data_IF_557189502581
#
_entry.id   IF_557189502581
#
_cell.length_a   1.000
_cell.length_b   1.000
_cell.length_c   1.000
_cell.angle_alpha   90.00
_cell.angle_beta   90.00
_cell.angle_gamma   90.00
#
_symmetry.space_group_name_H-M   'P 1'
#
loop_
_entity.id
_entity.type
_entity.pdbx_description
1 polymer ?
#
# COMPACT_ATOMS: atom_id res chain seq x y z
N UNK A 1 -53.28 12.24 -19.00
CA UNK A 1 -53.34 12.45 -18.24
C UNK A 1 -51.39 12.69 -17.50
N UNK A 2 -50.55 13.26 -17.32
CA UNK A 2 -49.10 12.99 -17.35
C UNK A 2 -48.43 11.69 -16.20
N UNK A 3 -47.86 10.82 -16.13
CA UNK A 3 -47.17 9.92 -15.66
C UNK A 3 -46.02 11.00 -14.85
N UNK A 4 -46.19 10.97 -13.26
CA UNK A 4 -44.74 11.11 -12.37
C UNK A 4 -44.79 9.84 -11.21
N UNK A 5 -43.12 9.60 -12.14
CA UNK A 5 -42.62 8.76 -11.38
C UNK A 5 -41.81 9.40 -10.32
N UNK A 6 -41.72 8.60 -9.32
CA UNK A 6 -40.71 8.61 -8.13
C UNK A 6 -39.76 7.49 -7.77
N UNK A 7 -38.65 7.70 -8.16
CA UNK A 7 -37.86 6.70 -7.81
C UNK A 7 -37.47 6.29 -6.47
N UNK A 8 -37.53 5.41 -5.59
CA UNK A 8 -37.65 5.52 -4.29
C UNK A 8 -37.16 3.52 -4.20
N UNK A 9 -36.31 3.71 -3.33
CA UNK A 9 -35.80 1.93 -2.79
C UNK A 9 -36.60 1.47 -1.82
N UNK A 10 -36.98 0.52 -2.43
CA UNK A 10 -38.14 -0.11 -1.37
C UNK A 10 -37.92 -0.30 -0.32
N UNK A 11 -36.71 -0.59 -0.01
CA UNK A 11 -36.20 -0.73 1.84
C UNK A 11 -36.04 0.51 2.24
N UNK A 12 -35.67 1.67 1.58
CA UNK A 12 -35.73 3.08 2.46
C UNK A 12 -36.24 3.53 3.74
N UNK A 13 -36.04 4.22 4.65
CA UNK A 13 -36.76 5.28 5.52
C UNK A 13 -37.32 6.16 5.01
N UNK A 14 -36.83 6.59 3.55
CA UNK A 14 -37.72 7.75 2.80
C UNK A 14 -38.63 7.51 1.83
N UNK A 15 -39.11 5.99 2.11
CA UNK A 15 -39.97 5.36 1.17
C UNK A 15 -41.40 5.64 2.05
N UNK A 16 -41.61 5.98 3.04
CA UNK A 16 -42.92 6.30 3.85
C UNK A 16 -43.06 7.66 3.13
N UNK A 17 -42.05 8.54 3.80
CA UNK A 17 -42.34 9.87 2.99
C UNK A 17 -42.66 9.98 1.63
N UNK A 18 -42.39 9.38 0.71
CA UNK A 18 -42.50 9.14 -0.44
C UNK A 18 -44.05 8.99 -1.09
N UNK A 19 -44.20 7.94 -0.27
CA UNK A 19 -45.76 7.29 0.18
C UNK A 19 -46.54 8.11 0.26
N UNK A 20 -46.20 9.25 1.12
CA UNK A 20 -47.52 10.70 1.90
C UNK A 20 -46.78 11.27 0.43
N UNK A 21 -46.43 11.44 -0.73
CA UNK A 21 -45.89 12.47 -1.72
C UNK A 21 -46.76 12.19 -2.59
N UNK A 22 -47.37 10.77 -3.00
CA UNK A 22 -47.88 10.68 -3.80
C UNK A 22 -49.46 10.63 -3.19
N UNK A 23 -49.85 10.03 -1.98
CA UNK A 23 -50.83 10.62 -2.02
C UNK A 23 -51.46 11.72 -2.38
N UNK A 24 -50.38 12.42 -1.44
CA UNK A 24 -51.26 13.94 -1.44
C UNK A 24 -51.23 14.75 -2.74
N UNK A 25 -50.03 14.02 -3.61
CA UNK A 25 -49.80 14.81 -4.88
C UNK A 25 -51.15 14.11 -6.24
N UNK A 26 -51.64 13.09 -5.33
CA UNK A 26 -53.01 12.55 -6.03
C UNK A 26 -54.05 13.19 -6.16
N UNK A 27 -54.05 13.67 -4.89
CA UNK A 27 -55.69 14.32 -4.75
C UNK A 27 -55.37 15.74 -5.18
N UNK A 28 -54.42 16.56 -4.53
CA UNK A 28 -53.90 17.51 -5.43
C UNK A 28 -53.89 17.93 -6.79
N UNK A 29 -53.40 17.49 -7.24
CA UNK A 29 -53.07 17.25 -9.31
C UNK A 29 -54.15 16.19 -9.63
N UNK A 30 -55.40 16.14 -8.87
CA UNK A 30 -56.46 14.63 -9.71
C UNK A 30 -56.76 15.96 -10.96
N UNK A 31 -56.69 14.90 -12.15
CA UNK A 31 -57.09 14.79 -13.20
C UNK A 31 -55.98 15.72 -13.99
N UNK A 32 -55.16 16.19 -13.54
CA UNK A 32 -53.70 16.29 -13.97
C UNK A 32 -52.52 15.50 -14.53
N UNK A 33 -52.00 14.75 -13.32
CA UNK A 33 -50.83 14.01 -13.46
C UNK A 33 -51.25 13.02 -12.79
N UNK A 34 -50.96 11.90 -12.54
CA UNK A 34 -50.78 10.51 -11.66
C UNK A 34 -49.48 10.17 -11.20
N UNK A 35 -49.46 10.44 -9.90
CA UNK A 35 -48.11 10.32 -9.29
C UNK A 35 -48.28 8.71 -8.95
N UNK A 36 -47.03 8.07 -9.49
CA UNK A 36 -46.44 6.74 -8.80
C UNK A 36 -44.82 6.54 -8.29
N UNK A 37 -44.65 5.61 -7.24
CA UNK A 37 -43.82 4.90 -6.56
C UNK A 37 -42.84 3.97 -7.93
N UNK A 38 -41.99 4.38 -8.40
CA UNK A 38 -40.91 3.35 -8.99
C UNK A 38 -39.98 2.48 -8.30
N UNK A 39 -40.05 1.21 -8.05
CA UNK A 39 -39.05 0.84 -7.46
C UNK A 39 -37.82 0.82 -7.58
N UNK A 40 -36.62 1.33 -7.01
CA UNK A 40 -35.41 1.60 -7.48
C UNK A 40 -34.43 0.14 -7.45
N UNK A 41 -33.49 0.02 -8.52
CA UNK A 41 -33.05 -0.88 -8.40
C UNK A 41 -31.44 -1.05 -7.78
N UNK A 42 -31.53 -1.99 -6.76
CA UNK A 42 -30.64 -1.99 -5.62
C UNK A 42 -29.53 -2.90 -6.52
N UNK A 43 -28.35 -3.05 -5.62
CA UNK A 43 -27.78 -4.28 -6.40
C UNK A 43 -27.94 -5.74 -6.08
N UNK A 44 -28.98 -5.65 -4.75
CA UNK A 44 -29.68 -7.10 -4.68
C UNK A 44 -31.04 -7.24 -5.36
N UNK A 45 -31.12 -6.99 -6.62
CA UNK A 45 -31.99 -7.00 -7.16
C UNK A 45 -31.48 -8.01 -8.10
N UNK A 46 -32.53 -9.45 -8.16
CA UNK A 46 -32.62 -10.90 -8.82
C UNK A 46 -31.76 -10.60 -10.42
N UNK A 47 -32.01 -9.77 -11.00
CA UNK A 47 -31.11 -9.55 -12.23
C UNK A 47 -29.98 -8.57 -12.13
N UNK A 48 -29.95 -7.72 -11.31
CA UNK A 48 -28.76 -6.98 -11.32
C UNK A 48 -27.18 -7.45 -11.88
N UNK A 49 -26.84 -8.30 -11.59
CA UNK A 49 -25.74 -8.95 -12.59
C UNK A 49 -26.34 -9.41 -13.80
N UNK A 50 -27.36 -9.78 -14.09
CA UNK A 50 -27.59 -9.62 -15.91
C UNK A 50 -27.69 -8.51 -16.39
N UNK A 51 -28.40 -7.47 -15.71
CA UNK A 51 -27.92 -6.20 -16.09
C UNK A 51 -26.43 -5.63 -16.58
N UNK A 52 -25.88 -5.34 -15.63
CA UNK A 52 -24.16 -5.35 -15.34
C UNK A 52 -23.67 -6.35 -16.81
N UNK A 53 -24.11 -7.33 -17.08
CA UNK A 53 -23.28 -8.29 -18.08
C UNK A 53 -24.05 -7.59 -19.77
N UNK A 54 -25.17 -7.19 -19.77
CA UNK A 54 -25.73 -6.58 -20.67
C UNK A 54 -25.29 -5.20 -20.97
N UNK A 55 -25.21 -4.30 -19.75
CA UNK A 55 -24.90 -2.67 -19.79
C UNK A 55 -23.76 -2.40 -19.38
N UNK A 56 -23.07 -2.77 -19.01
CA UNK A 56 -21.70 -2.50 -18.28
C UNK A 56 -20.52 -3.00 -19.39
N UNK A 57 -19.40 -2.21 -19.25
CA UNK A 57 -18.48 -2.69 -20.01
C UNK A 57 -17.39 -1.83 -19.71
N UNK A 58 -16.48 -2.23 -18.90
CA UNK A 58 -15.24 -1.79 -18.19
C UNK A 58 -14.28 -1.27 -19.18
N UNK A 59 -14.19 -1.78 -20.41
CA UNK A 59 -13.26 -1.30 -21.78
C UNK A 59 -14.04 0.26 -22.10
N UNK A 60 -14.83 0.23 -22.46
CA UNK A 60 -15.65 1.76 -22.37
C UNK A 60 -15.95 2.97 -21.56
N UNK A 61 -15.09 2.33 -20.57
CA UNK A 61 -14.66 3.43 -19.61
C UNK A 61 -13.58 4.68 -20.19
N UNK A 62 -12.86 4.01 -20.91
CA UNK A 62 -11.83 5.37 -21.23
C UNK A 62 -12.61 6.21 -22.23
N UNK A 63 -13.96 5.93 -22.38
CA UNK A 63 -14.77 7.10 -23.00
C UNK A 63 -15.40 7.61 -22.49
N UNK A 64 -15.48 7.59 -20.82
CA UNK A 64 -16.32 8.09 -20.21
C UNK A 64 -15.69 9.57 -19.66
N UNK A 65 -16.74 10.99 -19.70
CA UNK A 65 -16.01 12.01 -19.42
C UNK A 65 -15.90 11.98 -18.01
N UNK A 66 -16.60 11.22 -17.33
CA UNK A 66 -16.53 11.57 -15.83
C UNK A 66 -15.61 10.35 -14.84
N UNK A 67 -15.33 9.38 -15.75
CA UNK A 67 -14.36 8.61 -15.83
C UNK A 67 -12.60 9.40 -15.63
N UNK A 68 -12.50 10.04 -16.93
CA UNK A 68 -11.52 11.51 -16.84
C UNK A 68 -11.46 12.78 -15.90
N UNK A 69 -12.54 12.52 -15.67
CA UNK A 69 -12.69 13.86 -14.50
C UNK A 69 -12.11 13.44 -12.89
N UNK A 70 -11.57 15.08 -12.14
CA UNK A 70 -10.99 14.49 -10.63
C UNK A 70 -12.56 13.92 -9.65
N UNK A 71 -13.74 14.29 -10.14
CA UNK A 71 -14.91 13.32 -9.26
C UNK A 71 -15.08 12.33 -9.23
N UNK A 72 -14.00 11.38 -10.22
CA UNK A 72 -14.12 10.00 -10.42
C UNK A 72 -13.17 9.47 -9.57
N UNK A 73 -13.05 8.94 -8.26
CA UNK A 73 -12.08 8.61 -7.24
C UNK A 73 -11.36 7.30 -7.13
N UNK A 74 -12.15 6.32 -7.64
CA UNK A 74 -11.77 4.76 -7.75
C UNK A 74 -12.55 3.88 -9.21
N UNK A 75 -14.21 4.40 -9.26
CA UNK A 75 -14.91 2.71 -10.37
C UNK A 75 -16.31 3.29 -9.80
N UNK A 76 -17.22 2.91 -11.23
CA UNK A 76 -18.64 3.14 -11.02
C UNK A 76 -18.95 2.49 -9.89
N UNK A 77 -19.99 2.75 -8.83
CA UNK A 77 -20.49 1.97 -7.78
C UNK A 77 -21.34 1.07 -8.29
N UNK A 78 -21.62 0.03 -7.95
CA UNK A 78 -22.81 -0.87 -7.84
C UNK A 78 -24.19 0.37 -7.51
N UNK A 79 -24.11 0.88 -6.96
CA UNK A 79 -25.15 1.96 -6.34
C UNK A 79 -25.88 2.97 -7.26
N UNK A 80 -24.45 3.24 -7.94
CA UNK A 80 -24.58 4.34 -8.82
C UNK A 80 -25.16 3.66 -10.39
N UNK A 81 -24.61 2.30 -10.67
CA UNK A 81 -25.18 1.54 -12.10
C UNK A 81 -26.65 1.33 -11.33
N UNK A 82 -27.31 0.89 -10.34
CA UNK A 82 -28.22 0.56 -10.08
C UNK A 82 -29.50 2.29 -9.78
N UNK A 83 -29.00 2.80 -9.66
CA UNK A 83 -29.36 4.44 -9.72
C UNK A 83 -29.44 4.56 -11.25
N UNK A 84 -28.61 5.03 -11.97
CA UNK A 84 -29.10 4.41 -13.79
C UNK A 84 -29.94 3.89 -14.32
N UNK A 85 -29.77 2.68 -13.73
CA UNK A 85 -30.67 1.43 -14.37
C UNK A 85 -31.94 1.94 -13.99
N UNK A 86 -32.11 2.49 -12.76
CA UNK A 86 -33.46 2.99 -12.39
C UNK A 86 -34.21 3.84 -13.55
N UNK A 87 -33.45 4.68 -13.73
CA UNK A 87 -33.52 5.85 -14.91
C UNK A 87 -34.13 5.21 -16.38
N UNK A 88 -32.55 3.86 -16.61
CA UNK A 88 -33.35 3.99 -17.68
C UNK A 88 -34.36 2.87 -18.07
N UNK A 89 -34.91 2.42 -17.08
CA UNK A 89 -36.48 1.34 -17.11
C UNK A 89 -37.48 2.45 -17.11
N UNK A 90 -37.04 3.65 -16.25
CA UNK A 90 -38.51 4.42 -16.67
C UNK A 90 -38.32 5.11 -18.30
N UNK A 91 -37.18 5.43 -18.80
CA UNK A 91 -36.97 5.63 -20.19
C UNK A 91 -37.83 4.78 -21.03
N UNK A 92 -37.45 3.70 -20.92
CA UNK A 92 -38.13 2.10 -21.72
C UNK A 92 -39.75 1.91 -21.46
N UNK A 93 -40.26 2.73 -20.26
CA UNK A 93 -41.70 2.55 -20.21
C UNK A 93 -42.22 3.63 -20.48
N UNK A 94 -41.46 5.36 -20.33
CA UNK A 94 -41.94 6.51 -21.52
C UNK A 94 -42.20 5.73 -23.05
N UNK A 95 -41.33 4.93 -23.34
CA UNK A 95 -41.40 5.07 -24.89
C UNK A 95 -42.21 3.71 -25.05
N UNK A 96 -42.45 2.96 -24.36
CA UNK A 96 -43.62 1.89 -24.15
C UNK A 96 -44.66 2.31 -24.35
N UNK A 97 -45.10 3.29 -23.41
CA UNK A 97 -46.21 4.30 -23.41
C UNK A 97 -46.80 4.96 -24.20
N UNK A 98 -45.61 5.51 -24.84
CA UNK A 98 -45.40 6.63 -26.03
C UNK A 98 -46.44 7.88 -25.47
N UNK A 99 -45.92 8.48 -24.04
CA UNK A 99 -46.65 9.37 -23.54
C UNK A 99 -45.33 10.44 -22.57
N UNK A 100 -45.37 11.43 -22.91
CA UNK A 100 -43.98 12.15 -21.64
C UNK A 100 -44.40 12.12 -20.55
N UNK A 101 -43.19 11.72 -19.10
CA UNK A 101 -43.33 11.15 -18.29
C UNK A 101 -42.12 12.52 -16.89
N UNK A 102 -42.72 12.69 -16.07
CA UNK A 102 -41.91 13.42 -15.30
C UNK A 102 -41.27 12.52 -14.12
N UNK A 103 -39.76 12.25 -14.13
CA UNK A 103 -39.05 11.36 -13.18
C UNK A 103 -38.41 12.52 -12.14
N UNK A 104 -38.54 11.73 -11.14
CA UNK A 104 -38.40 12.32 -9.97
C UNK A 104 -37.52 11.55 -9.03
N UNK A 105 -36.69 11.86 -8.04
CA UNK A 105 -36.26 11.22 -7.21
C UNK A 105 -36.85 11.29 -5.81
N UNK A 106 -36.25 10.17 -5.03
CA UNK A 106 -36.85 10.21 -2.85
C UNK A 106 -36.42 11.58 -2.37
N UNK A 107 -35.52 12.41 -2.95
CA UNK A 107 -35.38 13.29 -1.72
C UNK A 107 -35.81 14.75 -2.37
N UNK A 108 -37.07 14.85 -3.48
CA UNK A 108 -37.27 16.10 -3.59
C UNK A 108 -38.76 16.29 -2.57
N UNK A 109 -38.69 18.04 -2.81
CA UNK A 109 -40.13 18.60 -2.56
C UNK A 109 -40.93 19.15 -3.65
N UNK A 110 -42.05 19.33 -3.79
CA UNK A 110 -42.76 20.27 -5.03
C UNK A 110 -42.90 21.19 -4.56
N UNK A 111 -42.75 22.27 -5.28
CA UNK A 111 -43.09 24.18 -5.48
C UNK A 111 -44.37 24.14 -5.98
N UNK A 112 -44.71 25.06 -5.49
CA UNK A 112 -46.16 25.62 -5.53
C UNK A 112 -46.50 25.75 -7.37
N UNK A 113 -45.55 26.26 -7.73
CA UNK A 113 -46.07 26.36 -9.60
C UNK A 113 -45.13 25.05 -10.67
N UNK A 114 -45.27 24.09 -9.60
CA UNK A 114 -45.18 22.49 -10.33
C UNK A 114 -46.13 22.57 -11.68
N UNK A 115 -47.51 22.48 -11.33
CA UNK A 115 -48.63 22.31 -12.22
C UNK A 115 -48.29 22.85 -13.56
N UNK A 116 -48.09 24.43 -13.39
CA UNK A 116 -47.59 25.37 -14.94
C UNK A 116 -46.55 24.96 -15.74
N UNK A 117 -44.75 24.63 -14.57
CA UNK A 117 -44.09 24.30 -15.22
C UNK A 117 -44.24 23.28 -16.48
N UNK A 118 -44.99 21.79 -15.63
CA UNK A 118 -45.21 21.26 -16.32
C UNK A 118 -46.47 21.11 -17.76
N UNK A 119 -47.12 21.72 -17.41
CA UNK A 119 -48.21 22.67 -19.06
C UNK A 119 -46.96 23.12 -19.99
N UNK A 120 -46.16 23.95 -19.31
CA UNK A 120 -45.41 24.65 -19.96
C UNK A 120 -44.04 23.76 -21.29
N UNK A 121 -44.12 22.70 -20.57
CA UNK A 121 -43.02 21.65 -21.05
C UNK A 121 -43.50 20.82 -21.55
N UNK A 122 -44.94 20.29 -21.67
CA UNK A 122 -45.99 19.57 -22.53
C UNK A 122 -45.92 20.53 -23.96
N UNK A 123 -46.45 21.90 -23.56
CA UNK A 123 -46.24 22.92 -24.93
C UNK A 123 -45.16 23.36 -25.54
N UNK A 124 -44.03 22.77 -25.29
CA UNK A 124 -43.09 22.94 -25.48
C UNK A 124 -42.24 22.25 -26.34
N UNK A 125 -41.20 22.20 -27.35
CA UNK A 125 -40.86 21.91 -28.42
C UNK A 125 -39.78 20.74 -27.31
N UNK A 126 -39.75 20.82 -26.48
CA UNK A 126 -38.24 20.16 -25.81
C UNK A 126 -38.55 18.45 -25.52
N UNK A 127 -37.21 17.88 -25.40
CA UNK A 127 -37.32 16.20 -25.37
C UNK A 127 -37.09 16.19 -24.10
N UNK A 128 -36.29 17.24 -23.35
CA UNK A 128 -36.10 17.11 -22.00
C UNK A 128 -35.61 18.11 -21.23
N UNK A 129 -36.17 18.06 -19.89
CA UNK A 129 -36.17 19.62 -19.25
C UNK A 129 -35.82 19.13 -18.10
N UNK A 130 -34.76 19.51 -16.74
CA UNK A 130 -34.76 19.90 -15.76
C UNK A 130 -35.42 20.72 -15.17
N UNK A 131 -36.30 19.72 -13.73
CA UNK A 131 -37.18 20.09 -12.84
C UNK A 131 -36.70 21.11 -11.92
N UNK A 132 -35.01 20.71 -11.73
CA UNK A 132 -34.20 21.27 -10.53
C UNK A 132 -33.07 20.97 -10.42
N UNK A 133 -32.40 22.02 -10.65
CA UNK A 133 -30.52 22.37 -10.85
C UNK A 133 -29.59 22.70 -10.24
N UNK A 134 -28.45 22.60 -9.89
CA UNK A 134 -27.17 23.61 -9.12
C UNK A 134 -26.18 23.26 -10.16
N UNK A 135 -25.49 24.47 -9.87
CA UNK A 135 -23.78 24.77 -10.34
C UNK A 135 -23.00 23.74 -9.45
N UNK A 136 -22.42 23.37 -10.21
CA UNK A 136 -21.59 22.81 -9.72
C UNK A 136 -20.33 23.55 -9.24
N UNK A 137 -19.48 23.54 -8.21
CA UNK A 137 -18.12 24.62 -7.47
C UNK A 137 -17.64 25.54 -8.36
N UNK A 138 -17.43 26.85 -7.96
CA UNK A 138 -16.53 27.60 -8.75
C UNK A 138 -17.22 28.05 -10.44
N UNK A 139 -18.37 27.90 -10.43
CA UNK A 139 -18.93 28.71 -11.58
C UNK A 139 -19.43 29.69 -11.41
N UNK A 140 -18.59 31.05 -12.24
CA UNK A 140 -19.40 32.50 -12.45
C UNK A 140 -20.21 32.34 -13.29
N UNK A 141 -21.33 32.35 -13.34
CA UNK A 141 -22.80 32.47 -14.33
C UNK A 141 -23.32 34.10 -14.40
N UNK A 142 -23.28 34.63 -15.26
CA UNK A 142 -23.97 36.06 -15.43
C UNK A 142 -25.29 36.01 -15.02
N UNK A 143 -25.96 35.06 -15.02
CA UNK A 143 -27.30 35.22 -14.11
C UNK A 143 -27.63 34.81 -13.50
N UNK A 144 -26.47 34.54 -12.64
CA UNK A 144 -27.02 33.66 -11.48
C UNK A 144 -28.40 32.70 -10.94
N UNK A 145 -28.63 31.34 -11.69
CA UNK A 145 -29.71 31.52 -12.83
C UNK A 145 -30.31 30.25 -11.36
N UNK A 146 -29.06 29.35 -10.89
CA UNK A 146 -29.54 28.05 -9.49
C UNK A 146 -28.42 28.11 -8.58
N UNK A 147 -28.71 27.77 -7.75
CA UNK A 147 -27.95 27.74 -6.33
C UNK A 147 -26.13 27.11 -6.87
N UNK A 148 -25.41 27.41 -5.56
CA UNK A 148 -24.51 27.11 -6.16
C UNK A 148 -24.02 26.22 -4.76
N UNK A 149 -23.77 24.98 -4.46
CA UNK A 149 -23.45 23.73 -4.44
C UNK A 149 -22.31 24.12 -3.18
N UNK A 150 -22.03 24.01 -1.89
CA UNK A 150 -20.84 23.70 -1.44
C UNK A 150 -20.83 22.58 0.06
N UNK A 151 -19.20 22.20 -0.18
CA UNK A 151 -18.96 20.88 0.68
C UNK A 151 -18.87 21.01 2.19
N UNK A 152 -19.54 22.36 2.82
CA UNK A 152 -18.67 22.20 4.03
C UNK A 152 -19.50 21.32 5.70
N UNK A 153 -19.91 20.27 5.02
CA UNK A 153 -20.56 19.73 6.20
C UNK A 153 -20.20 18.43 6.86
N UNK A 154 -18.78 17.37 6.35
CA UNK A 154 -18.74 16.46 6.60
C UNK A 154 -17.61 15.89 7.16
N UNK A 155 -17.16 16.12 8.65
CA UNK A 155 -16.30 15.99 9.54
C UNK A 155 -16.39 15.66 11.01
N UNK A 156 -16.98 14.65 11.50
CA UNK A 156 -17.32 13.77 12.72
C UNK A 156 -17.53 12.12 12.85
N UNK A 157 -16.24 11.96 11.60
CA UNK A 157 -16.21 10.00 11.73
C UNK A 157 -15.06 9.85 13.13
N UNK A 158 -15.86 9.17 14.07
CA UNK A 158 -15.16 8.64 14.93
C UNK A 158 -14.78 7.20 15.19
N UNK A 159 -13.63 6.84 14.72
CA UNK A 159 -12.90 6.07 13.85
C UNK A 159 -11.97 5.42 15.74
N UNK A 160 -12.26 4.30 16.39
CA UNK A 160 -11.52 3.80 17.70
C UNK A 160 -11.51 2.64 16.98
N UNK A 161 -9.91 2.58 16.96
CA UNK A 161 -8.84 1.44 16.99
C UNK A 161 -8.06 1.08 18.14
N UNK A 162 -8.59 -0.11 18.70
CA UNK A 162 -7.86 -0.30 19.63
C UNK A 162 -7.01 -1.69 19.57
N UNK A 163 -5.72 -1.72 20.39
CA UNK A 163 -4.26 -1.94 19.97
C UNK A 163 -4.31 -3.39 20.35
N UNK A 164 -3.04 -4.25 19.38
CA UNK A 164 -3.19 -5.75 19.48
C UNK A 164 -1.28 -5.82 20.23
N UNK A 165 -1.50 -6.51 20.78
CA UNK A 165 -0.09 -6.63 22.07
C UNK A 165 0.94 -7.83 21.39
N UNK A 166 2.14 -7.73 21.25
CA UNK A 166 3.43 -8.56 20.58
C UNK A 166 4.08 -8.79 21.74
N UNK A 167 4.42 -9.84 22.44
CA UNK A 167 5.28 -10.60 23.53
C UNK A 167 6.36 -11.77 22.51
N UNK A 168 7.13 -11.87 23.50
CA UNK A 168 8.60 -11.73 23.04
C UNK A 168 9.39 -13.43 23.09
N UNK A 169 10.18 -13.43 22.09
CA UNK A 169 11.08 -14.92 22.23
C UNK A 169 12.18 -15.14 23.57
N UNK A 170 12.63 -16.38 23.52
CA UNK A 170 14.01 -16.54 23.81
C UNK A 170 13.79 -18.34 23.86
N UNK A 171 15.36 -18.85 23.61
CA UNK A 171 15.71 -20.03 23.64
C UNK A 171 16.63 -20.82 25.10
N UNK A 172 17.07 -22.29 24.93
CA UNK A 172 18.10 -22.32 25.51
C UNK A 172 19.40 -22.59 25.22
N UNK A 173 20.07 -23.26 25.72
CA UNK A 173 21.73 -24.05 25.41
C UNK A 173 21.92 -25.47 25.85
N UNK A 174 23.15 -25.74 25.02
CA UNK A 174 23.32 -27.24 25.88
C UNK A 174 24.95 -27.28 25.69
N UNK A 175 25.84 -28.13 26.33
CA UNK A 175 26.64 -28.47 25.73
C UNK A 175 26.99 -29.97 26.30
N UNK A 176 28.15 -30.65 25.76
CA UNK A 176 28.98 -32.15 25.14
C UNK A 176 29.75 -32.99 26.09
N UNK A 177 29.59 -34.06 25.76
CA UNK A 177 30.06 -35.22 26.53
C UNK A 177 31.62 -35.37 26.29
N UNK A 178 32.22 -35.91 27.01
CA UNK A 178 33.54 -37.59 27.23
C UNK A 178 34.75 -37.36 26.58
N UNK A 179 35.81 -37.31 27.40
CA UNK A 179 36.39 -39.04 27.49
C UNK A 179 37.66 -39.80 26.49
N UNK A 180 38.62 -40.07 27.28
CA UNK A 180 39.39 -41.20 27.29
C UNK A 180 40.41 -41.08 25.98
N UNK A 181 41.81 -42.08 26.13
CA UNK A 181 42.66 -42.86 26.97
C UNK A 181 43.72 -43.50 25.77
N UNK A 182 44.82 -44.08 26.70
CA UNK A 182 45.38 -45.27 26.30
C UNK A 182 46.99 -44.85 25.99
N UNK A 183 47.64 -45.89 25.79
CA UNK A 183 48.55 -46.64 26.47
C UNK A 183 49.68 -47.73 26.33
N UNK A 184 50.55 -47.86 26.96
CA UNK A 184 51.44 -49.29 27.49
C UNK A 184 52.70 -49.23 26.21
N UNK A 185 54.11 -49.55 26.67
CA UNK A 185 54.97 -51.41 26.47
C UNK A 185 56.42 -51.28 27.35
N UNK A 186 56.75 -52.07 27.90
CA UNK A 186 57.75 -52.68 28.70
C UNK A 186 58.62 -53.47 27.82
N UNK A 187 59.89 -53.42 28.63
CA UNK A 187 60.93 -55.03 28.05
C UNK A 187 61.86 -54.96 28.59
N UNK A 188 62.35 -55.91 29.44
CA UNK A 188 63.78 -56.66 30.22
C UNK A 188 64.81 -56.89 29.35
N UNK A 189 66.03 -56.47 29.84
CA UNK A 189 66.99 -57.65 30.40
C UNK A 189 68.12 -57.90 31.58
N UNK A 190 68.26 -58.78 31.87
CA UNK A 190 69.32 -59.10 32.63
C UNK A 190 70.53 -60.26 31.59
N UNK A 191 71.90 -61.36 31.70
CA UNK A 191 72.15 -61.36 32.80
C UNK A 191 73.83 -61.27 33.05
N UNK A 192 74.55 -61.90 34.17
CA UNK A 192 75.60 -62.85 34.12
C UNK A 192 76.99 -63.19 34.64
N UNK A 193 76.72 -64.17 35.59
CA UNK A 193 78.04 -65.17 36.22
C UNK A 193 79.63 -65.48 36.51
N UNK A 194 79.33 -65.74 37.50
CA UNK A 194 80.51 -66.89 38.40
C UNK A 194 81.99 -67.42 37.66
N UNK A 195 82.89 -67.18 38.43
CA UNK A 195 83.40 -68.57 38.83
C UNK A 195 84.98 -68.38 39.44
N UNK A 196 85.04 -68.91 40.68
CA UNK A 196 85.77 -69.55 41.13
C UNK A 196 87.55 -69.86 41.01
N UNK A 197 87.96 -70.77 41.63
CA UNK A 197 89.25 -70.74 43.52
C UNK A 197 90.71 -71.64 42.89
N UNK A 198 91.64 -71.57 44.01
CA UNK A 198 92.79 -71.73 43.72
C UNK A 198 93.55 -72.41 45.31
N UNK A 199 93.56 -73.50 45.88
CA UNK A 199 94.24 -73.63 46.91
C UNK A 199 95.61 -73.99 46.97
N UNK A 200 96.74 -73.76 47.09
CA UNK A 200 97.95 -74.29 47.21
C UNK A 200 98.52 -74.67 48.52
N UNK A 201 99.14 -76.44 48.71
CA UNK A 201 99.73 -76.76 49.85
C UNK A 201 101.36 -76.11 50.01
N UNK A 202 101.23 -76.44 51.97
CA UNK A 202 101.99 -75.89 52.39
C UNK A 202 103.28 -77.09 52.55
N UNK A 203 104.73 -76.77 52.04
CA UNK A 203 106.01 -77.31 52.36
C UNK A 203 106.56 -76.57 53.40
N UNK A 204 107.00 -76.95 54.40
CA UNK A 204 107.42 -76.84 56.05
C UNK A 204 108.91 -76.22 55.66
N UNK A 205 109.28 -74.96 55.80
CA UNK A 205 110.92 -74.93 56.33
C UNK A 205 110.81 -73.89 57.64
N UNK A 206 111.47 -73.98 58.30
CA UNK A 206 112.02 -73.18 60.07
C UNK A 206 111.38 -71.74 59.69
N UNK A 207 111.04 -71.69 61.30
CA UNK A 207 110.33 -70.54 61.81
C UNK A 207 110.97 -69.48 62.67
N UNK A 208 111.66 -68.23 62.07
CA UNK A 208 111.35 -67.15 63.18
C UNK A 208 111.01 -66.05 63.37
N UNK A 209 110.55 -65.89 64.49
CA UNK A 209 109.31 -65.34 65.15
C UNK A 209 108.85 -63.80 64.90
N UNK A 210 110.63 -63.19 65.30
CA UNK A 210 110.95 -61.94 65.48
C UNK A 210 110.52 -60.98 64.33
N UNK A 211 111.41 -61.65 63.43
CA UNK A 211 110.88 -61.13 61.81
C UNK A 211 109.88 -61.36 61.23
N UNK A 212 108.87 -62.32 61.52
CA UNK A 212 107.50 -62.17 61.50
C UNK A 212 106.96 -61.40 61.99
N UNK A 213 106.85 -61.10 63.32
CA UNK A 213 106.09 -59.95 63.79
C UNK A 213 106.80 -58.83 63.39
N UNK A 214 107.39 -58.14 63.32
CA UNK A 214 108.23 -57.17 62.45
C UNK A 214 107.53 -56.82 60.95
N UNK A 215 107.60 -58.15 60.00
CA UNK A 215 106.55 -58.01 58.49
C UNK A 215 105.26 -57.93 59.03
N UNK A 216 104.76 -58.78 59.97
CA UNK A 216 103.33 -58.55 60.34
C UNK A 216 102.89 -57.02 60.79
N UNK A 217 103.64 -56.65 61.44
CA UNK A 217 103.86 -55.43 62.18
C UNK A 217 103.54 -54.24 60.97
N UNK A 218 104.92 -53.84 60.00
CA UNK A 218 104.74 -53.45 58.49
C UNK A 218 103.80 -53.39 57.75
N UNK A 219 103.16 -54.49 57.23
CA UNK A 219 101.83 -55.39 56.71
C UNK A 219 101.25 -54.85 57.47
N UNK A 220 100.18 -54.93 58.91
CA UNK A 220 99.37 -54.41 59.52
C UNK A 220 99.01 -52.96 58.94
N UNK A 221 100.21 -52.35 59.58
CA UNK A 221 100.16 -50.48 59.29
C UNK A 221 99.89 -50.41 57.32
N UNK A 222 100.45 -50.89 56.64
CA UNK A 222 100.37 -50.40 54.92
C UNK A 222 98.84 -50.80 54.54
N UNK A 223 98.51 -52.05 55.35
CA UNK A 223 97.17 -52.54 55.29
C UNK A 223 95.73 -51.17 56.01
N UNK A 224 96.30 -51.20 56.70
CA UNK A 224 95.39 -49.89 57.57
C UNK A 224 95.63 -48.53 56.47
N UNK A 225 96.91 -48.19 55.95
CA UNK A 225 96.67 -47.07 55.31
C UNK A 225 95.78 -47.07 54.00
N UNK A 226 96.30 -48.45 53.32
CA UNK A 226 95.21 -48.65 52.02
C UNK A 226 93.87 -48.61 52.41
N UNK A 227 93.72 -49.32 53.34
CA UNK A 227 92.07 -49.16 54.00
C UNK A 227 91.56 -47.59 54.11
N UNK A 228 92.39 -46.72 54.82
CA UNK A 228 92.02 -45.57 54.94
C UNK A 228 91.99 -44.25 53.83
N UNK A 229 92.97 -44.72 52.95
CA UNK A 229 93.02 -44.02 51.27
C UNK A 229 91.54 -44.80 50.57
N UNK A 230 91.49 -45.78 50.49
CA UNK A 230 90.24 -46.65 50.27
C UNK A 230 88.66 -46.07 50.55
N UNK A 231 88.60 -45.59 52.06
CA UNK A 231 87.65 -44.99 52.22
C UNK A 231 87.87 -43.36 51.82
N UNK A 232 88.59 -42.64 51.86
CA UNK A 232 89.06 -41.55 51.58
C UNK A 232 88.52 -41.58 49.65
N UNK A 233 88.93 -42.34 49.15
CA UNK A 233 88.31 -42.56 47.40
C UNK A 233 87.08 -42.53 47.48
N UNK A 234 86.53 -43.82 48.38
CA UNK A 234 84.91 -43.73 48.18
C UNK A 234 84.27 -42.69 48.73
N UNK A 235 84.83 -41.86 49.39
CA UNK A 235 83.97 -40.14 49.90
C UNK A 235 84.28 -39.66 48.54
N UNK A 236 85.06 -39.65 48.19
CA UNK A 236 85.36 -38.56 46.64
C UNK A 236 84.63 -39.07 45.59
N UNK A 237 84.58 -40.22 45.07
CA UNK A 237 84.04 -41.36 44.32
C UNK A 237 82.16 -41.10 44.82
N UNK A 238 81.76 -40.84 46.03
CA UNK A 238 80.69 -40.49 46.22
C UNK A 238 80.33 -38.81 46.16
N UNK A 239 80.97 -38.07 46.25
CA UNK A 239 80.82 -36.91 45.90
C UNK A 239 80.62 -36.25 44.36
N UNK A 240 81.81 -37.38 43.61
CA UNK A 240 81.54 -37.11 42.36
C UNK A 240 80.19 -37.69 41.30
N UNK A 241 79.61 -38.63 42.15
CA UNK A 241 78.83 -39.12 41.63
C UNK A 241 77.66 -37.62 42.03
N UNK A 242 77.55 -37.66 43.12
CA UNK A 242 76.02 -36.39 43.79
C UNK A 242 76.45 -35.40 42.71
N UNK A 243 77.68 -34.80 42.13
CA UNK A 243 77.87 -33.77 41.23
C UNK A 243 77.51 -34.34 39.99
N UNK A 244 77.54 -35.44 39.73
CA UNK A 244 76.97 -36.13 38.12
C UNK A 244 75.54 -35.52 37.91
N UNK A 245 74.67 -36.46 39.12
CA UNK A 245 73.37 -36.22 39.41
C UNK A 245 72.71 -34.87 39.15
N UNK A 246 73.53 -33.88 40.28
CA UNK A 246 73.58 -32.66 40.08
C UNK A 246 73.33 -31.86 38.47
N UNK A 247 74.41 -32.00 37.68
CA UNK A 247 74.55 -31.82 36.80
C UNK A 247 73.19 -32.14 35.63
N UNK A 248 73.40 -33.65 36.00
CA UNK A 248 72.02 -34.14 34.72
C UNK A 248 70.81 -33.37 35.17
N UNK A 249 70.58 -33.24 36.17
CA UNK A 249 69.39 -32.47 37.34
C UNK A 249 69.25 -31.27 36.45
N UNK A 250 70.24 -30.26 36.49
CA UNK A 250 70.52 -29.14 35.67
C UNK A 250 70.38 -29.07 34.23
N UNK A 251 70.77 -30.00 33.55
CA UNK A 251 70.72 -30.68 32.27
C UNK A 251 69.18 -30.59 31.70
N UNK A 252 68.75 -31.76 32.68
CA UNK A 252 67.23 -31.45 32.25
C UNK A 252 66.16 -30.38 32.60
N UNK A 253 66.93 -29.62 33.65
CA UNK A 253 66.17 -28.26 33.88
C UNK A 253 66.05 -27.30 32.74
N UNK A 254 67.52 -26.96 32.15
CA UNK A 254 67.93 -26.39 30.36
C UNK A 254 67.01 -26.82 29.23
N UNK A 255 67.15 -28.00 28.92
CA UNK A 255 66.18 -28.66 27.90
C UNK A 255 64.75 -28.24 28.32
N UNK A 256 63.76 -28.48 29.49
CA UNK A 256 62.79 -28.01 30.30
C UNK A 256 62.59 -26.33 29.66
N UNK A 257 64.03 -25.69 30.41
CA UNK A 257 63.53 -24.28 29.65
C UNK A 257 63.56 -23.85 28.16
N UNK A 258 64.10 -24.37 27.58
CA UNK A 258 64.46 -24.33 26.09
C UNK A 258 63.35 -24.60 25.32
N UNK A 259 62.51 -25.86 25.68
CA UNK A 259 61.46 -26.12 25.46
C UNK A 259 60.30 -25.39 25.49
N UNK A 260 59.93 -24.69 26.82
CA UNK A 260 58.91 -23.66 26.84
C UNK A 260 59.58 -22.33 25.93
N UNK A 261 60.61 -21.84 25.96
CA UNK A 261 61.01 -20.49 24.90
C UNK A 261 60.62 -21.32 23.82
N UNK A 262 60.78 -22.02 23.24
CA UNK A 262 60.89 -22.40 21.83
C UNK A 262 58.79 -22.50 21.89
N UNK A 263 58.40 -23.05 22.56
CA UNK A 263 56.56 -23.31 22.75
C UNK A 263 56.03 -21.87 23.01
N UNK A 264 56.83 -21.03 23.66
CA UNK A 264 56.39 -19.42 23.54
C UNK A 264 56.49 -18.50 22.23
N UNK A 265 57.77 -19.00 21.80
CA UNK A 265 58.17 -18.27 20.55
C UNK A 265 56.81 -18.40 19.39
N UNK A 266 56.47 -19.29 19.31
CA UNK A 266 55.88 -20.76 18.20
C UNK A 266 54.31 -19.59 18.98
N UNK A 267 53.76 -19.61 19.86
CA UNK A 267 52.45 -18.86 19.94
C UNK A 267 52.40 -17.60 19.89
N UNK A 268 53.60 -16.89 20.08
CA UNK A 268 54.21 -15.18 19.67
C UNK A 268 54.01 -15.40 18.18
N UNK A 269 54.50 -16.27 17.16
CA UNK A 269 54.30 -15.91 16.24
C UNK A 269 52.96 -16.17 15.46
N UNK A 270 52.26 -17.15 15.87
CA UNK A 270 50.95 -17.76 15.56
C UNK A 270 49.70 -16.54 15.95
N UNK A 271 50.38 -15.34 17.07
CA UNK A 271 49.45 -14.45 17.62
C UNK A 271 49.87 -13.20 16.62
N UNK A 272 50.98 -13.09 16.26
CA UNK A 272 51.26 -11.92 14.95
C UNK A 272 50.53 -12.12 13.96
N UNK A 273 50.19 -13.58 13.39
CA UNK A 273 49.95 -14.27 12.14
C UNK A 273 48.28 -13.26 12.40
N UNK A 274 47.59 -13.97 13.21
CA UNK A 274 46.52 -13.45 13.86
C UNK A 274 45.82 -11.85 13.76
N UNK A 275 47.02 -11.37 14.25
CA UNK A 275 47.15 -9.68 14.48
C UNK A 275 46.93 -8.83 13.16
N UNK A 276 47.89 -9.85 12.40
CA UNK A 276 47.95 -9.97 10.54
C UNK A 276 46.57 -9.54 9.54
N UNK A 277 45.57 -10.74 10.18
CA UNK A 277 44.77 -10.90 9.04
C UNK A 277 43.42 -10.04 10.12
N UNK A 278 43.31 -9.80 11.21
CA UNK A 278 42.54 -8.88 11.59
C UNK A 278 42.58 -7.73 11.20
N UNK A 279 43.89 -7.10 11.13
CA UNK A 279 44.33 -6.04 10.54
C UNK A 279 43.78 -5.47 9.09
N UNK A 280 44.10 -6.84 8.51
CA UNK A 280 43.33 -6.93 6.80
C UNK A 280 41.63 -6.97 6.69
N UNK A 281 41.38 -7.68 7.96
CA UNK A 281 40.14 -7.90 7.91
C UNK A 281 39.04 -6.48 8.09
N UNK A 282 39.91 -5.32 8.51
CA UNK A 282 39.40 -3.88 9.20
C UNK A 282 39.74 -3.41 8.13
N UNK A 283 40.46 -3.39 7.35
CA UNK A 283 40.98 -2.81 6.05
C UNK A 283 39.84 -2.57 4.87
N UNK A 284 39.37 -4.01 4.75
CA UNK A 284 38.54 -4.49 4.03
C UNK A 284 37.01 -4.04 4.49
N UNK A 285 36.81 -4.32 5.29
CA UNK A 285 35.75 -3.51 5.73
C UNK A 285 35.01 -2.25 5.92
N UNK A 286 36.67 -1.30 5.87
CA UNK A 286 36.84 0.14 6.35
C UNK A 286 36.29 0.65 4.34
N UNK A 287 37.07 -0.16 3.66
CA UNK A 287 36.79 0.12 1.97
C UNK A 287 35.17 0.01 1.72
N UNK A 288 34.81 -1.28 2.43
CA UNK A 288 33.04 -1.63 1.93
C UNK A 288 32.34 -0.16 2.60
N UNK A 289 32.44 0.34 3.98
CA UNK A 289 31.94 1.54 4.43
C UNK A 289 31.72 2.27 3.83
N UNK A 290 33.10 3.21 2.89
CA UNK A 290 33.34 3.64 1.97
C UNK A 290 32.40 3.80 1.07
N UNK A 291 32.48 2.53 -0.10
CA UNK A 291 31.92 2.39 -0.84
C UNK A 291 30.26 2.13 -0.74
N UNK A 292 29.61 1.66 0.10
CA UNK A 292 28.35 1.93 1.08
C UNK A 292 28.01 3.18 1.08
N UNK A 293 28.96 4.46 1.51
CA UNK A 293 28.57 5.79 1.71
C UNK A 293 28.21 6.41 0.65
N UNK A 294 29.61 6.50 -0.66
CA UNK A 294 28.94 6.92 -1.77
C UNK A 294 28.01 6.51 -2.36
N UNK A 295 27.71 5.42 -2.32
CA UNK A 295 26.14 5.10 -2.73
C UNK A 295 24.72 5.54 -2.35
N UNK A 296 25.47 5.90 -0.61
CA UNK A 296 23.95 6.21 -0.10
C UNK A 296 24.09 8.18 -0.72
N UNK A 297 25.28 8.31 -0.74
CA UNK A 297 25.37 10.06 -1.12
C UNK A 297 24.62 9.86 -2.67
N UNK A 298 24.88 9.02 -3.84
CA UNK A 298 24.66 9.14 -5.05
C UNK A 298 22.95 8.65 -4.64
N UNK A 299 22.68 7.94 -4.19
CA UNK A 299 20.94 8.19 -4.20
C UNK A 299 20.33 9.03 -3.45
N UNK A 300 20.86 9.76 -2.38
CA UNK A 300 20.14 11.17 -1.86
C UNK A 300 20.41 11.88 -2.91
N UNK A 301 21.60 12.24 -3.78
CA UNK A 301 21.53 13.21 -4.63
C UNK A 301 20.15 12.88 -5.80
N UNK A 302 19.97 11.77 -6.17
CA UNK A 302 18.73 11.19 -7.23
C UNK A 302 17.26 11.63 -6.58
N UNK A 303 17.45 11.39 -5.34
CA UNK A 303 15.86 11.30 -4.73
C UNK A 303 15.91 13.14 -4.87
N UNK A 304 16.75 14.13 -4.36
CA UNK A 304 16.57 15.49 -4.45
C UNK A 304 16.42 15.70 -5.82
N UNK A 305 17.16 15.46 -6.95
CA UNK A 305 17.05 15.60 -8.03
C UNK A 305 15.48 15.67 -8.81
N UNK A 306 14.64 14.04 -8.06
CA UNK A 306 13.66 13.54 -8.01
C UNK A 306 12.03 14.75 -7.93
N UNK A 307 12.45 15.08 -6.77
CA UNK A 307 12.14 15.64 -5.76
C UNK A 307 11.93 16.95 -6.38
N UNK A 308 13.11 17.42 -6.95
CA UNK A 308 12.77 19.01 -7.50
C UNK A 308 11.66 18.88 -9.14
N UNK A 309 12.11 17.87 -9.32
CA UNK A 309 10.96 17.74 -10.70
C UNK A 309 9.81 17.20 -10.56
N UNK A 310 9.13 16.76 -9.25
CA UNK A 310 8.02 16.61 -9.57
C UNK A 310 7.45 18.06 -8.56
N UNK A 311 8.05 18.85 -7.72
CA UNK A 311 7.86 19.73 -7.65
C UNK A 311 7.51 21.05 -8.22
N UNK A 312 8.14 20.99 -9.83
CA UNK A 312 8.32 21.57 -10.54
C UNK A 312 7.17 21.33 -11.89
N UNK A 313 6.18 19.88 -12.01
CA UNK A 313 5.97 19.61 -12.80
C UNK A 313 4.29 20.12 -11.74
N UNK A 314 4.24 19.97 -10.36
CA UNK A 314 3.11 20.59 -9.39
C UNK A 314 2.25 21.80 -9.86
N UNK A 315 4.34 22.74 -10.29
CA UNK A 315 3.59 24.27 -10.63
C UNK A 315 3.16 24.33 -12.31
N UNK A 316 3.44 23.44 -12.55
CA UNK A 316 3.31 23.88 -14.02
C UNK A 316 1.27 23.32 -13.85
N UNK A 317 1.29 21.75 -13.11
CA UNK A 317 0.09 21.29 -13.07
C UNK A 317 -0.92 22.54 -12.64
N UNK A 318 -0.49 23.00 -11.28
CA UNK A 318 -1.21 24.62 -10.69
C UNK A 318 -1.31 25.87 -11.76
N UNK A 319 -0.29 26.29 -12.42
CA UNK A 319 -0.95 27.10 -13.48
C UNK A 319 -1.63 26.53 -14.71
N UNK A 320 -1.59 25.94 -15.31
CA UNK A 320 -2.33 25.18 -16.15
C UNK A 320 -3.92 25.03 -15.65
N UNK A 321 -3.89 24.35 -14.40
CA UNK A 321 -5.34 24.61 -13.91
C UNK A 321 -5.77 26.17 -13.67
N UNK A 322 -5.01 26.95 -13.11
CA UNK A 322 -5.32 28.38 -13.39
C UNK A 322 -5.59 29.36 -13.83
N UNK A 323 -4.74 28.81 -15.29
CA UNK A 323 -5.28 29.79 -16.56
C UNK A 323 -5.99 29.32 -17.46
N UNK A 324 -6.77 27.82 -17.10
CA UNK A 324 -7.94 27.23 -17.36
C UNK A 324 -8.90 27.97 -17.13
N UNK A 325 -9.39 27.87 -15.68
CA UNK A 325 -10.27 28.80 -15.12
C UNK A 325 -10.30 30.03 -15.72
N UNK A 326 -9.49 30.54 -15.63
CA UNK A 326 -9.92 32.38 -16.11
C UNK A 326 -10.68 32.03 -17.14
N UNK A 327 -9.77 31.55 -18.29
CA UNK A 327 -10.29 31.65 -19.48
C UNK A 327 -11.37 31.05 -19.50
N UNK A 328 -12.07 30.22 -18.26
CA UNK A 328 -13.78 29.40 -18.85
C UNK A 328 -14.54 30.41 -18.23
N UNK A 329 -13.97 31.40 -17.34
CA UNK A 329 -15.07 32.65 -17.05
C UNK A 329 -15.26 33.55 -18.03
N UNK A 330 -14.70 33.67 -19.57
CA UNK A 330 -15.21 34.89 -20.38
C UNK A 330 -15.81 33.62 -21.42
N UNK A 331 -16.10 32.34 -20.90
CA UNK A 331 -16.82 31.67 -21.86
C UNK A 331 -18.04 30.94 -21.86
N UNK A 332 -18.36 31.45 -20.43
CA UNK A 332 -20.08 30.79 -19.77
C UNK A 332 -21.12 31.80 -20.63
N UNK A 333 -22.25 30.52 -21.65
CA UNK A 333 -23.40 31.32 -22.41
C UNK A 333 -24.27 30.77 -21.82
N UNK A 334 -25.25 31.76 -21.45
CA UNK A 334 -26.67 31.29 -21.02
C UNK A 334 -28.28 32.17 -21.82
N UNK A 335 -28.85 31.67 -22.00
CA UNK A 335 -30.06 31.98 -22.66
C UNK A 335 -31.28 31.40 -21.84
N UNK A 336 -32.34 32.05 -21.80
CA UNK A 336 -34.01 32.27 -22.08
C UNK A 336 -34.62 31.48 -23.13
N UNK A 337 -35.61 30.86 -23.23
CA UNK A 337 -36.56 30.30 -24.52
C UNK A 337 -37.40 29.97 -23.65
N UNK A 338 -38.74 31.22 -24.34
CA UNK A 338 -39.99 30.56 -23.96
C UNK A 338 -40.08 30.94 -22.30
N UNK A 339 -39.23 32.31 -22.30
CA UNK A 339 -39.48 32.68 -20.92
C UNK A 339 -38.18 31.86 -19.38
N UNK A 340 -38.85 30.43 -19.80
CA UNK A 340 -39.27 30.07 -18.55
C UNK A 340 -37.78 28.70 -18.84
N UNK A 341 -37.49 28.55 -20.00
CA UNK A 341 -36.59 27.23 -20.05
C UNK A 341 -35.00 27.99 -20.01
N UNK A 342 -34.38 27.90 -19.28
CA UNK A 342 -32.88 28.32 -19.04
C UNK A 342 -31.67 27.18 -20.06
N UNK A 343 -30.86 27.61 -21.01
CA UNK A 343 -29.76 26.78 -21.60
C UNK A 343 -28.31 27.79 -21.33
N UNK A 344 -27.62 26.28 -20.90
CA UNK A 344 -26.52 27.02 -20.76
C UNK A 344 -25.48 26.14 -20.71
N UNK A 345 -23.99 26.73 -21.00
CA UNK A 345 -22.49 25.55 -21.19
C UNK A 345 -21.99 25.73 -20.28
N UNK A 346 -22.68 25.43 -19.10
CA UNK A 346 -22.21 24.90 -17.77
C UNK A 346 -22.60 23.85 -17.39
N UNK A 347 -21.82 22.70 -16.70
CA UNK A 347 -22.44 21.82 -16.29
C UNK A 347 -23.54 22.07 -15.25
N UNK A 348 -24.64 21.58 -15.15
CA UNK A 348 -25.96 21.45 -13.91
C UNK A 348 -26.21 20.29 -13.63
N UNK A 349 -25.98 20.16 -12.41
CA UNK A 349 -25.63 19.09 -11.86
C UNK A 349 -27.04 18.57 -11.10
N UNK A 350 -27.24 17.01 -10.60
CA UNK A 350 -28.08 16.72 -10.35
C UNK A 350 -29.27 15.43 -11.06
N UNK A 351 -29.85 14.60 -11.13
CA UNK A 351 -31.19 14.14 -11.81
C UNK A 351 -32.19 14.30 -11.00
N UNK A 352 -32.38 15.13 -9.30
CA UNK A 352 -33.92 14.71 -8.62
C UNK A 352 -34.56 15.37 -9.05
N UNK A 353 -34.80 15.50 -10.49
CA UNK A 353 -36.01 16.02 -11.24
C UNK A 353 -35.68 15.80 -12.50
N UNK A 354 -37.00 15.43 -13.25
CA UNK A 354 -36.88 15.97 -15.14
C UNK A 354 -38.04 15.98 -15.64
N UNK A 355 -38.51 16.43 -16.70
CA UNK A 355 -39.36 15.95 -17.82
C UNK A 355 -38.92 15.28 -18.77
N UNK A 356 -39.49 14.57 -19.44
CA UNK A 356 -38.84 13.51 -20.52
C UNK A 356 -40.10 12.83 -21.45
N UNK A 357 -39.66 13.20 -22.88
CA UNK A 357 -40.69 12.86 -24.25
C UNK A 357 -40.52 11.80 -24.33
N UNK A 358 -41.19 10.66 -25.20
CA UNK A 358 -40.86 9.23 -25.36
C UNK A 358 -39.62 9.77 -26.82
N UNK A 359 -39.68 10.71 -27.32
CA UNK A 359 -38.56 10.75 -28.53
C UNK A 359 -37.08 11.15 -27.47
N UNK A 360 -37.29 12.08 -26.56
CA UNK A 360 -35.85 12.27 -25.43
C UNK A 360 -35.94 10.71 -24.91
N UNK A 361 -36.08 10.02 -24.53
CA UNK A 361 -36.30 8.65 -23.37
C UNK A 361 -35.66 8.03 -25.08
N UNK A 362 -35.97 7.65 -25.89
CA UNK A 362 -35.76 6.38 -27.03
C UNK A 362 -34.46 7.28 -27.55
N UNK A 363 -33.43 8.37 -27.48
CA UNK A 363 -32.58 9.00 -27.74
C UNK A 363 -31.36 8.76 -26.50
N UNK A 364 -31.62 9.04 -25.22
CA UNK A 364 -31.25 8.03 -24.10
C UNK A 364 -31.11 7.07 -23.94
N UNK A 365 -31.79 6.06 -24.51
CA UNK A 365 -31.86 4.65 -24.60
C UNK A 365 -31.16 4.20 -25.31
N UNK A 366 -30.60 4.75 -26.48
CA UNK A 366 -29.83 4.40 -28.07
C UNK A 366 -28.64 4.71 -27.82
N UNK A 367 -28.24 6.04 -26.87
CA UNK A 367 -27.10 6.29 -26.36
C UNK A 367 -26.40 5.41 -25.41
N UNK A 368 -27.08 4.82 -24.09
CA UNK A 368 -27.20 3.78 -23.12
C UNK A 368 -26.12 2.22 -23.88
N UNK A 369 -27.03 1.87 -24.93
CA UNK A 369 -26.81 0.51 -25.58
C UNK A 369 -25.74 1.13 -26.49
N UNK A 370 -25.64 2.19 -26.95
CA UNK A 370 -23.79 2.52 -27.53
C UNK A 370 -22.86 2.91 -26.70
N UNK A 371 -22.87 3.17 -25.53
CA UNK A 371 -21.66 4.03 -24.71
C UNK A 371 -21.41 3.00 -23.43
N UNK A 372 -23.04 1.98 -23.07
CA UNK A 372 -22.47 1.03 -21.69
C UNK A 372 -23.23 2.45 -20.92
N UNK A 373 -23.46 1.54 -19.40
CA UNK A 373 -23.49 2.28 -18.27
C UNK A 373 -21.91 2.58 -17.68
N UNK A 374 -21.51 3.89 -17.84
CA UNK A 374 -20.11 3.75 -17.41
C UNK A 374 -19.79 5.15 -16.71
N UNK A 375 -20.96 5.89 -16.15
CA UNK A 375 -20.66 6.94 -15.69
C UNK A 375 -21.71 6.86 -14.96
N UNK A 376 -22.06 7.37 -13.92
CA UNK A 376 -23.35 8.36 -12.90
C UNK A 376 -24.24 9.17 -13.87
N UNK A 377 -25.99 8.57 -14.16
CA UNK A 377 -26.57 9.00 -15.10
C UNK A 377 -26.69 10.48 -15.21
N UNK A 378 -26.72 11.34 -13.91
CA UNK A 378 -26.50 12.69 -13.84
C UNK A 378 -25.08 13.60 -14.81
N UNK A 379 -24.26 12.86 -15.12
CA UNK A 379 -22.99 12.99 -15.87
C UNK A 379 -23.25 12.32 -17.06
N UNK A 380 -24.47 11.48 -17.58
CA UNK A 380 -24.91 11.11 -18.54
C UNK A 380 -25.55 12.08 -19.43
N UNK A 381 -26.78 12.30 -18.62
CA UNK A 381 -27.35 13.44 -19.30
C UNK A 381 -26.79 14.96 -19.54
N UNK A 382 -25.89 14.99 -18.40
CA UNK A 382 -25.30 16.36 -18.91
C UNK A 382 -24.26 16.49 -20.22
N UNK A 383 -24.15 15.05 -20.49
CA UNK A 383 -23.07 15.33 -21.60
C UNK A 383 -23.77 14.78 -23.15
N UNK A 384 -24.41 16.05 -23.92
CA UNK A 384 -25.03 16.26 -25.06
C UNK A 384 -24.53 15.42 -26.16
N UNK A 385 -23.11 15.13 -26.14
CA UNK A 385 -22.40 14.86 -27.16
C UNK A 385 -22.25 13.02 -26.77
N UNK A 386 -23.32 12.84 -25.81
CA UNK A 386 -23.64 11.08 -26.50
C UNK A 386 -24.89 10.13 -26.73
N UNK A 387 -26.44 11.68 -26.56
CA UNK A 387 -27.46 11.53 -27.04
C UNK A 387 -27.69 12.43 -27.81
N UNK A 388 -27.02 13.55 -28.22
CA UNK A 388 -27.96 14.63 -28.68
C UNK A 388 -29.14 15.51 -28.60
N UNK A 389 -29.40 15.57 -27.26
CA UNK A 389 -30.28 15.80 -26.40
C UNK A 389 -29.95 17.84 -25.86
N UNK A 390 -30.55 18.36 -25.97
CA UNK A 390 -30.83 19.68 -25.51
C UNK A 390 -30.75 19.75 -23.62
N UNK A 391 -29.96 20.39 -23.21
CA UNK A 391 -30.40 19.77 -21.74
C UNK A 391 -31.05 21.00 -21.13
N UNK A 392 -32.16 21.74 -21.05
CA UNK A 392 -32.36 22.29 -20.52
C UNK A 392 -33.00 22.92 -18.99
N UNK A 393 -32.85 23.63 -18.20
CA UNK A 393 -33.44 23.61 -17.02
C UNK A 393 -34.48 24.31 -17.20
N UNK A 394 -36.06 23.90 -16.45
CA UNK A 394 -37.25 24.98 -16.14
C UNK A 394 -36.81 26.56 -14.95
N UNK A 395 -36.69 27.40 -15.13
CA UNK A 395 -36.74 28.37 -13.64
C UNK A 395 -37.96 29.42 -13.88
N UNK A 396 -38.36 29.24 -12.32
CA UNK A 396 -37.88 29.06 -11.18
C UNK A 396 -37.83 27.82 -11.32
N UNK A 397 -37.21 27.08 -10.49
CA UNK A 397 -37.37 25.36 -10.31
C UNK A 397 -38.78 25.04 -9.83
N UNK A 398 -39.78 24.44 -10.37
CA UNK A 398 -40.56 23.80 -9.88
C UNK A 398 -40.43 22.21 -8.56
N UNK A 399 -39.31 21.98 -8.81
CA UNK A 399 -39.07 20.81 -7.66
C UNK A 399 -37.50 21.66 -6.85
N UNK A 400 -37.71 21.26 -5.88
CA UNK A 400 -36.42 21.37 -4.34
C UNK A 400 -36.08 19.95 -3.95
N UNK A 401 -35.07 20.43 -3.33
CA UNK A 401 -34.30 19.29 -2.00
C UNK A 401 -35.04 19.45 -0.63
N UNK A 402 -35.70 18.07 -0.44
CA UNK A 402 -36.05 17.74 0.92
C UNK A 402 -35.06 17.97 1.52
N UNK A 403 -35.52 17.74 3.26
CA UNK A 403 -34.37 17.57 4.57
C UNK A 403 -33.58 16.43 4.59
N UNK A 404 -33.53 15.36 3.39
CA UNK A 404 -33.13 13.73 2.80
C UNK A 404 -31.87 14.27 2.16
N UNK A 405 -31.82 15.31 1.43
CA UNK A 405 -31.21 14.72 -0.19
C UNK A 405 -29.63 15.03 -0.02
N UNK A 406 -29.10 15.49 1.72
CA UNK A 406 -27.63 15.66 1.88
C UNK A 406 -27.63 13.92 2.55
N UNK A 407 -28.20 13.24 2.96
CA UNK A 407 -28.39 12.00 3.35
C UNK A 407 -28.41 10.75 2.71
N UNK A 408 -27.28 10.51 1.74
CA UNK A 408 -27.21 9.56 0.55
C UNK A 408 -27.62 8.25 1.14
N UNK A 409 -28.86 7.63 0.97
CA UNK A 409 -29.50 5.93 0.96
C UNK A 409 -28.46 4.83 0.40
N UNK A 410 -27.61 5.68 -0.80
CA UNK A 410 -27.40 4.97 -2.17
C UNK A 410 -25.68 4.75 -1.61
N UNK A 411 -24.57 5.83 -1.52
CA UNK A 411 -23.70 5.88 -1.01
C UNK A 411 -23.45 5.09 0.43
N UNK A 412 -24.20 4.90 1.64
CA UNK A 412 -23.79 4.23 2.75
C UNK A 412 -24.26 2.40 3.22
N UNK A 413 -24.36 2.13 1.50
CA UNK A 413 -24.80 1.03 1.96
C UNK A 413 -23.05 -0.27 2.24
N UNK A 414 -23.02 -1.27 3.07
CA UNK A 414 -21.56 -1.81 3.19
C UNK A 414 -21.23 -2.25 1.45
N UNK A 415 -19.92 -1.99 0.86
CA UNK A 415 -19.90 -2.50 -0.50
C UNK A 415 -20.02 -4.01 -0.47
N UNK A 416 -20.95 -3.89 -1.69
CA UNK A 416 -21.57 -5.38 -2.07
C UNK A 416 -19.94 -5.77 -2.81
N UNK A 417 -20.13 -7.26 -2.73
CA UNK A 417 -18.79 -8.17 -3.44
C UNK A 417 -18.82 -7.88 -5.02
N UNK A 418 -19.74 -7.40 -5.33
CA UNK A 418 -19.67 -6.84 -6.99
C UNK A 418 -18.57 -5.44 -7.08
N UNK A 419 -17.56 -5.68 -8.02
CA UNK A 419 -16.76 -4.89 -8.18
C UNK A 419 -16.75 -4.71 -9.54
N UNK A 420 -16.74 -3.32 -10.29
CA UNK A 420 -16.39 -2.81 -11.07
C UNK A 420 -15.43 -2.46 -11.58
N UNK A 421 -14.39 -3.06 -11.76
CA UNK A 421 -12.61 -2.46 -11.82
C UNK A 421 -12.67 -1.62 -12.83
N UNK A 422 -12.16 -0.71 -12.84
CA UNK A 422 -11.49 0.08 -14.30
C UNK A 422 -10.65 0.00 -15.27
N UNK A 423 -9.94 0.32 -16.36
CA UNK A 423 -8.89 0.55 -16.59
C UNK A 423 -8.21 1.21 -16.12
N UNK A 424 -7.00 1.13 -16.38
CA UNK A 424 -5.72 2.37 -15.73
C UNK A 424 -6.07 3.83 -16.72
N UNK A 425 -5.66 4.84 -15.88
CA UNK A 425 -5.93 6.34 -16.07
C UNK A 425 -4.70 6.84 -16.90
N UNK A 426 -4.75 7.51 -17.86
CA UNK A 426 -4.00 8.22 -18.47
C UNK A 426 -3.88 9.56 -17.96
N UNK A 427 -3.03 9.95 -17.09
CA UNK A 427 -2.49 10.99 -16.87
C UNK A 427 -2.62 12.19 -17.34
N UNK A 428 -2.08 12.40 -18.83
CA UNK A 428 -2.45 13.55 -19.84
C UNK A 428 -4.11 13.42 -19.91
N UNK A 429 -4.80 12.54 -20.04
CA UNK A 429 -6.16 12.48 -20.29
C UNK A 429 -7.43 13.26 -19.56
N UNK A 430 -6.65 12.99 -18.23
CA UNK A 430 -6.88 13.75 -16.98
C UNK A 430 -6.72 15.77 -17.24
N UNK A 431 -5.36 15.39 -17.38
CA UNK A 431 -4.62 16.91 -17.26
C UNK A 431 -5.52 18.22 -17.93
N UNK A 432 -6.42 17.16 -19.17
CA UNK A 432 -7.25 18.17 -20.29
C UNK A 432 -8.57 18.24 -20.10
N UNK A 433 -9.46 17.46 -19.58
CA UNK A 433 -10.22 17.01 -19.32
C UNK A 433 -11.28 18.14 -19.09
N UNK A 434 -11.30 19.04 -17.98
CA UNK A 434 -11.96 20.34 -17.64
C UNK A 434 -12.05 21.12 -19.52
N UNK A 435 -10.83 21.45 -19.78
CA UNK A 435 -11.12 21.88 -21.12
C UNK A 435 -11.84 21.52 -22.41
N UNK A 436 -11.94 20.30 -22.56
CA UNK A 436 -12.59 19.60 -23.39
C UNK A 436 -13.87 19.31 -23.19
N UNK A 437 -13.75 18.98 -21.80
CA UNK A 437 -15.68 19.02 -21.66
C UNK A 437 -16.38 20.83 -21.52
N UNK A 438 -15.27 21.45 -21.45
CA UNK A 438 -16.27 22.94 -22.04
C UNK A 438 -16.02 23.24 -22.89
N UNK A 439 -15.01 22.76 -23.91
CA UNK A 439 -15.75 22.94 -25.44
C UNK A 439 -16.73 21.89 -25.94
N UNK A 440 -17.27 20.73 -25.17
CA UNK A 440 -18.10 19.92 -25.71
C UNK A 440 -19.94 21.17 -25.39
N UNK A 441 -19.56 21.30 -24.30
CA UNK A 441 -21.17 22.02 -23.29
C UNK A 441 -20.74 23.41 -24.41
N UNK A 442 -19.60 24.24 -24.62
CA UNK A 442 -19.96 25.42 -25.35
C UNK A 442 -20.62 25.20 -27.06
N UNK A 443 -19.94 23.97 -27.34
CA UNK A 443 -20.44 23.88 -28.94
C UNK A 443 -22.00 23.03 -28.76
N UNK A 444 -22.61 22.63 -27.81
CA UNK A 444 -23.72 22.22 -27.10
C UNK A 444 -24.84 23.08 -27.76
N UNK A 445 -24.32 24.12 -26.88
CA UNK A 445 -25.05 25.73 -26.53
C UNK A 445 -25.31 26.84 -28.01
N UNK A 446 -24.25 26.44 -28.37
CA UNK A 446 -24.51 27.02 -29.88
C UNK A 446 -25.41 26.51 -30.41
N UNK A 447 -24.75 24.96 -30.54
CA UNK A 447 -26.13 24.22 -32.07
C UNK A 447 -27.29 24.21 -31.04
N UNK A 448 -27.83 24.25 -30.30
CA UNK A 448 -29.06 24.10 -29.50
C UNK A 448 -29.68 25.73 -29.57
N UNK A 449 -28.74 27.01 -29.21
CA UNK A 449 -29.34 27.81 -29.17
C UNK A 449 -29.68 28.12 -30.09
N UNK A 450 -28.89 27.75 -31.98
CA UNK A 450 -29.14 27.98 -32.90
C UNK A 450 -30.52 27.27 -33.78
N UNK A 451 -30.48 26.02 -33.38
CA UNK A 451 -31.46 25.74 -33.18
C UNK A 451 -32.97 25.86 -33.23
N UNK A 452 -33.12 26.27 -31.69
CA UNK A 452 -33.99 27.16 -30.82
C UNK A 452 -34.21 28.65 -31.11
N UNK A 453 -33.30 29.29 -31.54
CA UNK A 453 -33.42 30.62 -31.96
C UNK A 453 -34.79 31.48 -31.90
N UNK A 454 -35.46 30.96 -32.79
CA UNK A 454 -36.98 31.51 -33.02
C UNK A 454 -37.88 31.70 -31.58
N UNK A 455 -37.19 30.80 -30.89
CA UNK A 455 -38.19 30.51 -29.10
C UNK A 455 -37.09 31.21 -28.27
N UNK A 456 -36.22 31.73 -28.52
CA UNK A 456 -35.08 32.75 -27.68
C UNK A 456 -35.89 33.83 -27.41
N UNK A 457 -35.73 34.18 -25.79
CA UNK A 457 -36.95 35.56 -24.97
C UNK A 457 -35.64 36.11 -25.29
N UNK A 458 -35.93 37.49 -25.41
CA UNK A 458 -35.40 38.53 -25.76
C UNK A 458 -35.00 38.98 -24.28
N UNK A 459 -33.82 39.13 -23.93
CA UNK A 459 -33.21 39.49 -22.05
C UNK A 459 -33.81 40.84 -21.99
N UNK A 460 -34.65 40.57 -21.14
CA UNK A 460 -34.23 41.67 -19.80
C UNK A 460 -33.52 41.12 -18.63
N UNK A 461 -32.45 41.58 -18.54
CA UNK A 461 -31.50 41.21 -18.18
C UNK A 461 -32.12 40.85 -16.57
#
# INVERSE_FOLDING_TARGET
MTQVYIISLKESQRRLDTEKLVLESNEKFKGRCVFQIFDAISPKHEDFEKFIQELYDSSSLLKSDWFHSDYCYQELLPQEFGCYLSHYLLWKECVKTNQPVVILEDDVALESHFTQALEDCLKSPFDFVRLYGHYWGGHKTNLCALPIYTENEETEASMEKTPIENHEVTPPPNPAQDAQQDSIIETQQDPKELSEPCKIASQKISFNPVVFKKVKRKLNRFIGSILARTEVYKNVVAKYDDLTKKYDDLTKKYDDLTTKYDDLTTKYDDLTTKYDDLTKKYDDLTTKYDDLTKKYDDLTTKYDDLTKKYESLLAKETNIKETFWERRADSEKEAFFLEHFYLTSVYVATTAGYYLTPKGAKTFIEATERFKIIEPVDMFINNPTYHDVANFTYLPCPVSLNKHAFNSTIQNAKKPDISLKPPRKSYFDNLFYHKFNAQKCLKAFHKYSKQYAPLKTPKEV
#
